data_IF_999575659857
#
_entry.id   IF_999575659857
#
_cell.length_a   1.000
_cell.length_b   1.000
_cell.length_c   1.000
_cell.angle_alpha   90.00
_cell.angle_beta   90.00
_cell.angle_gamma   90.00
#
_symmetry.space_group_name_H-M   'P 1'
#
loop_
_entity.id
_entity.type
_entity.pdbx_description
1 polymer ?
#
# COMPACT_ATOMS: atom_id res chain seq x y z
N UNK A 1 -20.08 2.15 -25.70
CA UNK A 1 -20.97 3.65 -25.47
C UNK A 1 -19.97 4.33 -24.80
N UNK A 2 -19.95 5.44 -25.92
CA UNK A 2 -18.91 6.54 -26.01
C UNK A 2 -19.51 7.56 -24.80
N UNK A 3 -19.56 7.80 -23.93
CA UNK A 3 -19.06 8.93 -23.07
C UNK A 3 -18.96 10.25 -23.55
N UNK A 4 -19.22 10.99 -24.15
CA UNK A 4 -18.79 12.46 -24.66
C UNK A 4 -18.95 13.02 -23.19
N UNK A 5 -17.48 13.27 -22.47
CA UNK A 5 -17.82 14.66 -21.46
C UNK A 5 -17.75 16.16 -22.29
N UNK A 6 -18.57 16.65 -21.92
CA UNK A 6 -18.41 18.29 -22.28
C UNK A 6 -17.23 18.76 -21.64
N UNK A 7 -16.34 19.59 -23.00
CA UNK A 7 -15.38 20.63 -22.57
C UNK A 7 -15.93 21.56 -21.26
N UNK A 8 -15.27 21.63 -20.13
CA UNK A 8 -15.03 22.13 -18.58
C UNK A 8 -14.25 23.20 -19.06
N UNK A 9 -14.72 24.68 -19.21
CA UNK A 9 -14.21 26.13 -19.09
C UNK A 9 -14.23 25.91 -17.49
N UNK A 10 -12.97 26.91 -16.89
CA UNK A 10 -12.67 27.32 -16.28
C UNK A 10 -11.85 28.68 -16.00
N UNK A 11 -12.72 30.01 -15.88
CA UNK A 11 -12.09 31.27 -15.97
C UNK A 11 -11.34 31.72 -14.97
N UNK A 12 -10.39 32.03 -14.37
CA UNK A 12 -9.66 32.16 -13.64
C UNK A 12 -8.35 33.51 -13.94
N UNK A 13 -8.87 34.40 -13.83
CA UNK A 13 -8.39 35.70 -14.54
C UNK A 13 -6.69 35.37 -15.54
N UNK A 14 -6.87 36.07 -16.77
CA UNK A 14 -6.46 36.23 -17.70
C UNK A 14 -5.51 34.86 -18.49
N UNK A 15 -5.55 33.91 -18.16
CA UNK A 15 -4.99 32.54 -18.84
C UNK A 15 -6.28 31.79 -18.58
N UNK A 16 -6.76 31.50 -20.26
CA UNK A 16 -7.94 30.08 -20.82
C UNK A 16 -6.83 28.72 -20.34
N UNK A 17 -7.40 28.14 -19.61
CA UNK A 17 -7.05 26.77 -19.78
C UNK A 17 -7.99 25.57 -20.40
N UNK A 18 -7.03 25.32 -21.56
CA UNK A 18 -8.46 24.25 -22.50
C UNK A 18 -7.97 22.89 -21.93
N UNK A 19 -8.69 22.30 -21.23
CA UNK A 19 -8.91 20.82 -20.85
C UNK A 19 -9.68 20.22 -22.08
N UNK A 20 -8.68 19.68 -22.99
CA UNK A 20 -9.49 18.94 -24.13
C UNK A 20 -8.99 17.09 -23.84
N UNK A 21 -9.87 16.37 -23.84
CA UNK A 21 -9.64 15.13 -24.04
C UNK A 21 -8.95 14.00 -22.94
N UNK A 22 -9.11 13.07 -22.68
CA UNK A 22 -8.15 11.85 -22.30
C UNK A 22 -7.79 11.79 -21.19
N UNK A 23 -8.19 11.82 -20.16
CA UNK A 23 -8.19 10.80 -18.50
C UNK A 23 -6.87 9.79 -18.43
N UNK A 24 -6.65 9.50 -19.59
CA UNK A 24 -5.52 8.17 -19.79
C UNK A 24 -4.20 8.53 -19.75
N UNK A 25 -3.60 9.96 -19.94
CA UNK A 25 -2.49 10.08 -20.02
C UNK A 25 -2.24 11.25 -18.77
N UNK A 26 -3.06 12.06 -17.77
CA UNK A 26 -2.27 12.57 -16.64
C UNK A 26 -1.86 11.86 -15.63
N UNK A 27 -0.07 12.46 -15.64
CA UNK A 27 0.51 12.02 -14.39
C UNK A 27 0.62 12.18 -13.40
N UNK A 28 0.72 11.22 -12.27
CA UNK A 28 0.25 10.90 -10.79
C UNK A 28 1.69 11.37 -10.31
N UNK A 29 1.50 12.37 -9.40
CA UNK A 29 2.58 12.39 -8.62
C UNK A 29 2.32 12.90 -7.17
N UNK A 30 2.78 11.96 -6.37
CA UNK A 30 3.05 11.78 -4.81
C UNK A 30 3.87 13.16 -4.24
N UNK A 31 3.32 13.68 -3.10
CA UNK A 31 3.93 14.72 -2.72
C UNK A 31 3.31 14.68 -1.06
N UNK A 32 4.33 14.91 -0.35
CA UNK A 32 4.59 15.15 1.06
C UNK A 32 4.08 16.18 1.93
N UNK A 33 2.88 15.83 2.56
CA UNK A 33 2.51 17.37 3.57
C UNK A 33 2.50 18.71 2.73
N UNK A 34 1.39 18.56 1.74
CA UNK A 34 0.88 19.30 1.22
C UNK A 34 -0.32 20.10 1.22
N UNK A 35 -0.95 21.17 0.97
CA UNK A 35 -2.00 21.47 1.06
C UNK A 35 -2.61 21.43 -0.34
N UNK A 36 -3.67 20.58 -0.99
CA UNK A 36 -4.58 20.52 -1.97
C UNK A 36 -5.41 21.17 -2.61
N UNK A 37 -5.59 22.71 -1.46
CA UNK A 37 -6.91 23.65 -1.72
C UNK A 37 -6.56 24.35 -3.14
N UNK A 38 -8.01 24.21 -4.08
CA UNK A 38 -7.78 24.82 -4.63
C UNK A 38 -6.90 26.57 -4.90
N UNK A 39 -6.50 26.66 -5.91
CA UNK A 39 -5.95 28.13 -5.97
C UNK A 39 -4.17 27.67 -5.37
N UNK A 40 -3.71 26.77 -4.71
CA UNK A 40 -2.67 26.54 -3.65
C UNK A 40 -1.51 26.30 -4.92
N UNK A 41 -0.21 27.46 -4.47
CA UNK A 41 0.70 27.40 -5.62
C UNK A 41 1.62 26.24 -4.56
N UNK A 42 2.10 25.37 -5.23
CA UNK A 42 3.16 24.23 -4.72
C UNK A 42 4.56 24.51 -5.78
N UNK A 43 5.69 24.64 -4.79
CA UNK A 43 6.75 23.73 -5.56
C UNK A 43 6.92 22.98 -5.19
N UNK A 44 7.62 21.51 -6.15
CA UNK A 44 7.83 20.63 -5.52
C UNK A 44 8.86 20.23 -5.71
N UNK A 45 9.62 19.03 -4.42
CA UNK A 45 10.80 18.83 -4.46
C UNK A 45 11.98 18.83 -5.78
N UNK A 46 12.89 18.88 -5.69
CA UNK A 46 14.47 18.48 -6.36
C UNK A 46 13.84 16.81 -7.26
N UNK A 47 13.48 16.65 -6.64
CA UNK A 47 13.38 14.96 -7.15
C UNK A 47 12.32 14.87 -8.16
N UNK A 48 11.15 14.80 -7.10
CA UNK A 48 10.07 15.42 -8.27
C UNK A 48 10.07 16.03 -9.58
N UNK A 49 10.72 17.21 -9.34
CA UNK A 49 10.39 18.05 -10.57
C UNK A 49 11.71 17.75 -11.07
N UNK A 50 13.07 17.10 -10.92
CA UNK A 50 13.57 16.08 -12.47
C UNK A 50 12.80 15.21 -12.78
N UNK A 51 12.01 14.23 -11.84
CA UNK A 51 11.03 13.43 -12.58
C UNK A 51 10.32 13.70 -13.76
N UNK A 52 9.23 14.87 -13.31
CA UNK A 52 8.36 15.18 -14.49
C UNK A 52 8.74 16.22 -15.46
N UNK A 53 10.31 16.47 -15.39
CA UNK A 53 10.99 17.05 -16.29
C UNK A 53 11.94 16.85 -17.33
N UNK A 54 12.65 16.03 -16.92
CA UNK A 54 13.35 15.11 -17.30
C UNK A 54 13.21 13.62 -17.74
N UNK A 55 12.67 12.73 -16.93
CA UNK A 55 11.44 11.42 -17.38
C UNK A 55 10.82 11.48 -18.42
N UNK A 56 9.54 12.71 -17.42
CA UNK A 56 8.48 12.94 -17.91
C UNK A 56 7.74 13.52 -19.01
N UNK A 57 9.36 14.63 -19.07
CA UNK A 57 9.09 15.53 -20.17
C UNK A 57 8.09 16.47 -20.26
N UNK A 58 7.54 17.00 -18.92
CA UNK A 58 6.43 18.20 -18.67
C UNK A 58 7.08 19.28 -18.59
N UNK A 59 6.44 20.50 -19.23
CA UNK A 59 6.39 21.54 -18.78
C UNK A 59 5.10 22.51 -18.49
N UNK A 60 5.49 23.90 -18.54
CA UNK A 60 4.81 24.72 -18.20
C UNK A 60 3.29 24.49 -18.98
N UNK A 61 2.75 24.45 -18.69
CA UNK A 61 1.04 24.18 -19.33
C UNK A 61 0.47 22.80 -19.12
N UNK A 62 1.47 21.98 -18.69
CA UNK A 62 1.27 20.37 -18.47
C UNK A 62 0.27 20.44 -17.19
N UNK A 63 -0.68 19.55 -17.55
CA UNK A 63 -1.73 19.12 -16.29
C UNK A 63 -1.13 17.41 -15.16
N UNK A 64 -0.88 17.65 -14.45
CA UNK A 64 -0.97 16.95 -13.34
C UNK A 64 -2.06 16.48 -11.88
N UNK A 65 -1.72 14.83 -11.82
CA UNK A 65 -2.79 14.97 -10.22
C UNK A 65 -1.72 14.94 -9.35
N UNK A 66 -1.76 15.33 -7.96
CA UNK A 66 -0.78 15.38 -7.38
C UNK A 66 -2.02 14.78 -6.57
N UNK A 67 -1.29 13.73 -5.33
CA UNK A 67 -1.74 13.23 -4.40
C UNK A 67 -0.58 13.27 -2.79
N UNK A 68 -1.56 13.51 -2.10
CA UNK A 68 -1.04 13.52 -0.76
C UNK A 68 -0.58 12.90 0.11
N UNK A 69 -0.47 11.18 -0.46
CA UNK A 69 -0.05 10.38 0.29
C UNK A 69 -0.81 10.05 1.36
N UNK A 70 -1.78 10.73 2.01
CA UNK A 70 -3.05 9.98 2.79
C UNK A 70 -4.40 9.76 2.32
N UNK A 71 -4.68 9.94 1.23
CA UNK A 71 -5.50 9.85 0.59
C UNK A 71 -6.55 11.40 -0.55
N UNK A 72 -5.70 12.07 -0.34
CA UNK A 72 -6.71 13.23 -1.13
C UNK A 72 -5.30 13.71 -2.59
N UNK A 73 -6.50 13.76 -3.69
CA UNK A 73 -6.08 14.22 -4.98
C UNK A 73 -6.27 15.63 -5.35
N UNK A 74 -5.26 15.87 -5.92
CA UNK A 74 -5.74 17.17 -7.09
C UNK A 74 -5.55 17.05 -8.28
N UNK A 75 -6.22 17.94 -9.05
CA UNK A 75 -5.69 18.36 -10.17
C UNK A 75 -4.81 19.51 -10.31
N UNK A 76 -3.66 19.38 -11.03
CA UNK A 76 -3.09 21.07 -10.83
C UNK A 76 -2.27 21.12 -12.47
N UNK A 77 -1.95 22.19 -12.54
CA UNK A 77 -1.27 22.92 -13.56
C UNK A 77 -0.08 23.22 -13.21
N UNK A 78 1.09 22.64 -14.28
CA UNK A 78 2.65 23.55 -14.03
C UNK A 78 2.50 24.47 -14.28
N UNK A 79 2.77 25.70 -13.38
CA UNK A 79 2.83 27.21 -14.00
C UNK A 79 4.61 27.63 -14.86
N UNK A 80 5.54 27.15 -13.81
CA UNK A 80 6.78 27.20 -13.89
C UNK A 80 7.61 25.97 -14.10
N UNK A 81 8.68 25.80 -14.92
CA UNK A 81 9.87 24.88 -14.41
C UNK A 81 10.68 25.87 -14.35
N UNK A 82 11.48 25.60 -12.73
CA UNK A 82 12.72 26.99 -12.22
C UNK A 82 13.67 26.22 -11.78
N UNK A 83 14.71 26.91 -11.82
CA UNK A 83 15.98 25.77 -11.08
C UNK A 83 16.04 25.81 -9.83
N UNK A 84 15.10 26.22 -9.00
CA UNK A 84 13.95 25.72 -7.56
C UNK A 84 13.56 24.54 -7.88
N UNK A 85 12.91 24.24 -9.06
CA UNK A 85 11.63 23.56 -9.09
C UNK A 85 10.76 23.61 -9.94
N UNK A 86 9.61 22.63 -10.13
CA UNK A 86 8.24 22.92 -10.74
C UNK A 86 7.70 23.49 -10.09
N UNK A 87 6.51 24.61 -10.26
CA UNK A 87 5.48 25.63 -9.32
C UNK A 87 4.09 24.62 -9.94
N UNK A 88 3.57 24.35 -9.21
CA UNK A 88 2.26 23.53 -9.53
C UNK A 88 1.15 24.40 -9.34
N UNK A 89 -0.07 25.03 -9.88
CA UNK A 89 -1.36 25.45 -9.23
C UNK A 89 -2.18 24.56 -9.23
N UNK A 90 -2.80 24.45 -7.95
CA UNK A 90 -4.20 23.68 -7.71
C UNK A 90 -4.89 24.38 -8.28
N UNK A 91 -5.78 23.05 -9.40
CA UNK A 91 -6.87 23.77 -9.98
C UNK A 91 -8.19 23.05 -9.47
N UNK A 92 -8.15 22.24 -9.29
CA UNK A 92 -9.60 21.44 -8.42
C UNK A 92 -9.29 20.08 -7.85
N UNK A 93 -9.30 20.37 -6.38
CA UNK A 93 -9.38 18.63 -5.32
C UNK A 93 -10.44 17.92 -6.44
N UNK A 94 -9.64 16.54 -6.30
CA UNK A 94 -10.72 15.72 -6.66
C UNK A 94 -11.63 14.65 -5.93
N UNK A 95 -12.78 14.79 -6.02
CA UNK A 95 -13.26 13.65 -5.36
C UNK A 95 -12.89 12.47 -5.53
N UNK A 96 -12.27 11.24 -4.58
CA UNK A 96 -12.14 9.49 -4.95
C UNK A 96 -13.42 9.29 -5.75
N UNK A 97 -12.98 8.52 -6.97
CA UNK A 97 -14.10 7.79 -7.36
C UNK A 97 -14.59 6.79 -6.35
N UNK A 98 -15.70 6.87 -7.13
CA UNK A 98 -16.69 6.05 -6.24
C UNK A 98 -16.29 4.68 -6.07
N UNK A 99 -16.13 3.57 -5.26
CA UNK A 99 -15.22 2.78 -5.16
C UNK A 99 -13.75 3.00 -5.08
N UNK A 100 -12.90 4.04 -4.92
CA UNK A 100 -11.29 4.05 -4.53
C UNK A 100 -10.60 3.09 -5.65
N UNK A 101 -9.32 2.97 -4.89
CA UNK A 101 -8.70 2.61 -5.20
C UNK A 101 -7.67 1.86 -3.85
N UNK A 102 -8.58 2.60 -2.88
CA UNK A 102 -7.72 1.70 -1.31
C UNK A 102 -9.44 1.09 -0.69
N UNK A 103 -8.59 -0.06 -0.01
CA UNK A 103 -9.63 -1.51 0.26
C UNK A 103 -10.27 -0.85 1.35
N UNK A 104 -12.16 -0.68 1.14
CA UNK A 104 -12.64 -0.69 2.49
C UNK A 104 -12.39 -0.95 3.79
N UNK A 105 -11.82 -2.19 3.96
CA UNK A 105 -11.48 -2.98 5.19
C UNK A 105 -9.74 -2.62 5.13
N UNK A 106 -9.15 -2.49 6.15
CA UNK A 106 -7.37 -2.36 6.39
C UNK A 106 -6.63 -3.95 6.13
N UNK A 107 -6.37 -4.10 5.05
CA UNK A 107 -5.47 -5.04 5.28
C UNK A 107 -3.85 -4.99 5.64
N UNK A 108 -3.01 -5.39 6.36
CA UNK A 108 -1.82 -5.18 6.96
C UNK A 108 -0.95 -6.25 6.82
N UNK A 109 0.03 -6.34 6.63
CA UNK A 109 1.04 -7.74 6.61
C UNK A 109 2.37 -7.54 7.49
N UNK A 110 2.51 -8.55 7.98
CA UNK A 110 3.39 -8.81 9.23
C UNK A 110 4.18 -9.73 8.00
N UNK A 111 5.51 -9.13 7.84
CA UNK A 111 6.43 -9.89 7.02
C UNK A 111 7.71 -10.10 7.91
N UNK A 112 8.72 -11.29 7.73
CA UNK A 112 9.54 -11.36 8.22
C UNK A 112 11.02 -10.60 7.51
N UNK A 113 12.02 -10.38 8.09
CA UNK A 113 12.78 -9.99 6.99
C UNK A 113 13.74 -11.04 6.27
N UNK A 114 13.20 -11.07 4.97
CA UNK A 114 14.01 -11.82 3.79
C UNK A 114 15.07 -11.39 3.63
N UNK A 115 15.90 -12.25 2.78
CA UNK A 115 16.98 -11.99 2.03
C UNK A 115 16.64 -11.26 0.75
N UNK A 116 17.32 -10.38 0.94
CA UNK A 116 17.74 -9.66 -0.60
C UNK A 116 16.51 -8.94 -1.26
N UNK A 117 16.48 -9.19 -2.41
CA UNK A 117 14.73 -8.38 -2.88
C UNK A 117 13.71 -8.96 -2.98
N UNK A 118 13.77 -10.69 -2.48
CA UNK A 118 12.00 -10.97 -2.07
C UNK A 118 11.48 -10.48 -0.61
N UNK A 119 11.95 -9.70 0.09
CA UNK A 119 11.37 -8.81 1.01
C UNK A 119 10.66 -7.28 0.24
N UNK A 120 11.69 -7.03 -0.78
CA UNK A 120 11.38 -5.56 -1.52
C UNK A 120 10.58 -6.03 -2.94
N UNK A 121 10.01 -7.35 -3.05
CA UNK A 121 9.09 -7.98 -3.96
C UNK A 121 7.89 -7.97 -3.12
N UNK A 122 7.50 -8.52 -2.07
CA UNK A 122 6.67 -8.69 -1.13
C UNK A 122 6.11 -7.61 -1.05
N UNK A 123 6.72 -6.81 -0.62
CA UNK A 123 6.29 -5.05 -0.39
C UNK A 123 6.21 -4.20 -1.54
N UNK A 124 6.06 -4.19 -2.49
CA UNK A 124 5.77 -3.76 -3.93
C UNK A 124 4.28 -4.04 -4.26
N UNK A 125 4.56 -5.94 -4.89
CA UNK A 125 3.49 -7.06 -4.69
C UNK A 125 2.04 -6.30 -3.85
N UNK A 126 2.51 -6.09 -2.75
CA UNK A 126 1.24 -5.82 -1.53
C UNK A 126 1.07 -4.95 -1.43
N UNK A 127 1.76 -3.69 -2.04
CA UNK A 127 1.34 -1.93 -2.33
C UNK A 127 0.54 -1.68 -3.11
N UNK A 128 0.34 -2.73 -4.78
CA UNK A 128 -0.08 -2.73 -5.86
C UNK A 128 -1.62 -3.63 -5.55
N UNK A 129 -1.62 -4.26 -4.47
CA UNK A 129 -2.84 -5.34 -4.14
C UNK A 129 -3.79 -4.23 -3.18
N UNK A 130 -2.89 -3.59 -2.24
CA UNK A 130 -3.85 -2.32 -1.48
C UNK A 130 -3.39 -2.70 0.09
N UNK A 131 -2.19 -3.20 0.18
CA UNK A 131 -2.03 -2.94 1.73
C UNK A 131 -2.05 -2.14 2.56
N UNK A 132 -2.64 -1.89 3.70
CA UNK A 132 -2.34 -0.60 4.21
C UNK A 132 -1.34 -0.55 5.19
N UNK A 133 -0.53 -1.32 5.95
CA UNK A 133 0.71 -1.17 6.73
C UNK A 133 1.46 -2.26 6.79
N UNK A 134 2.72 -2.54 6.85
CA UNK A 134 4.13 -3.41 6.74
C UNK A 134 4.36 -3.48 8.23
N UNK A 135 4.63 -4.56 8.96
CA UNK A 135 5.18 -4.46 9.92
C UNK A 135 6.70 -5.72 9.89
N UNK A 136 7.37 -4.90 10.04
CA UNK A 136 9.22 -5.80 9.56
C UNK A 136 9.51 -6.83 11.17
N UNK A 137 9.38 -7.83 10.70
CA UNK A 137 10.00 -8.49 12.50
C UNK A 137 10.93 -9.64 12.06
N UNK A 138 11.30 -9.48 12.89
CA UNK A 138 12.34 -11.19 12.86
C UNK A 138 11.67 -12.39 14.25
N UNK A 139 12.20 -13.78 13.43
CA UNK A 139 12.10 -14.80 13.97
C UNK A 139 13.21 -16.24 14.11
N UNK A 140 13.03 -17.12 14.56
CA UNK A 140 14.14 -17.75 15.09
C UNK A 140 14.82 -18.33 13.71
N UNK A 141 14.00 -18.64 12.57
CA UNK A 141 14.74 -19.10 11.78
C UNK A 141 14.35 -17.82 10.40
N UNK A 142 14.80 -16.52 10.69
CA UNK A 142 15.03 -15.40 10.04
C UNK A 142 17.06 -15.65 9.77
N UNK A 143 17.33 -14.93 8.51
CA UNK A 143 18.68 -14.66 8.51
C UNK A 143 19.03 -14.28 9.61
N UNK A 144 20.75 -15.19 10.32
CA UNK A 144 21.28 -14.56 11.20
C UNK A 144 21.92 -13.08 10.84
N UNK A 145 21.62 -11.97 11.71
CA UNK A 145 22.49 -10.85 11.44
C UNK A 145 22.20 -9.91 12.73
N UNK A 146 22.68 -8.52 12.64
CA UNK A 146 21.72 -7.39 13.28
C UNK A 146 20.84 -6.93 12.28
N UNK A 147 19.92 -7.39 12.25
CA UNK A 147 18.66 -6.94 11.62
C UNK A 147 18.05 -5.43 12.11
N UNK A 148 18.55 -4.95 13.13
CA UNK A 148 17.88 -3.14 13.52
C UNK A 148 18.89 -2.15 11.93
N UNK A 149 20.29 -2.72 12.44
CA UNK A 149 21.17 -2.09 11.55
C UNK A 149 20.81 -2.45 9.88
N UNK A 150 20.50 -3.22 9.51
CA UNK A 150 20.16 -3.56 8.29
C UNK A 150 18.61 -2.97 7.70
N UNK A 151 17.73 -3.14 8.60
CA UNK A 151 16.51 -2.64 8.09
C UNK A 151 16.78 -0.94 8.55
N UNK A 152 17.65 -0.45 9.28
CA UNK A 152 17.97 0.82 9.23
C UNK A 152 18.16 1.30 8.03
N UNK A 153 19.30 1.07 7.41
CA UNK A 153 19.76 1.23 5.80
C UNK A 153 18.83 0.83 4.72
N UNK A 154 18.33 -0.05 4.46
CA UNK A 154 17.44 -0.49 3.58
C UNK A 154 15.98 0.77 3.91
N UNK A 155 15.52 0.92 4.81
CA UNK A 155 14.35 1.50 4.98
C UNK A 155 14.10 2.07 4.33
N UNK A 156 14.67 3.31 3.55
CA UNK A 156 14.29 5.23 3.07
C UNK A 156 14.22 4.09 1.48
N UNK A 157 15.01 2.85 0.89
CA UNK A 157 14.55 2.34 -0.54
C UNK A 157 13.45 1.17 -0.03
N UNK A 158 12.68 0.95 0.69
CA UNK A 158 11.60 0.30 1.31
C UNK A 158 10.24 0.95 0.96
N UNK A 159 11.06 2.38 1.59
CA UNK A 159 9.64 3.53 1.37
C UNK A 159 9.61 3.72 -0.07
N UNK A 160 10.88 4.11 -0.63
CA UNK A 160 10.74 4.35 -2.25
C UNK A 160 9.51 3.41 -3.46
N UNK A 161 10.19 2.17 -2.82
CA UNK A 161 9.48 0.93 -3.68
C UNK A 161 7.81 0.96 -3.28
N UNK A 162 8.02 1.15 -2.12
CA UNK A 162 6.27 1.50 -1.95
C UNK A 162 5.58 2.27 -2.83
N UNK A 163 6.32 3.44 -2.41
CA UNK A 163 5.50 4.52 -3.08
C UNK A 163 5.77 4.49 -4.31
N UNK A 164 6.51 4.05 -4.97
CA UNK A 164 6.37 3.76 -6.60
C UNK A 164 5.09 2.83 -7.03
N UNK A 165 5.17 1.95 -6.37
CA UNK A 165 3.91 0.71 -6.42
C UNK A 165 2.88 1.42 -6.13
N UNK A 166 2.67 2.55 -4.54
CA UNK A 166 1.59 3.37 -5.20
C UNK A 166 1.26 4.11 -5.92
N UNK A 167 2.06 5.17 -6.51
CA UNK A 167 2.13 5.74 -7.56
C UNK A 167 1.45 4.91 -8.84
N UNK A 168 2.12 3.43 -9.32
CA UNK A 168 1.91 3.02 -10.63
C UNK A 168 0.38 1.95 -10.20
N UNK A 169 0.17 1.89 -9.30
CA UNK A 169 -1.42 1.62 -9.23
C UNK A 169 -2.52 2.07 -8.98
N UNK A 170 -2.69 3.52 -8.71
CA UNK A 170 -3.54 4.34 -8.59
C UNK A 170 -3.95 4.73 -7.02
N UNK A 171 -3.41 3.83 -6.38
CA UNK A 171 -3.57 4.65 -4.73
C UNK A 171 -2.85 5.68 -4.40
N UNK A 172 -3.68 6.12 -3.35
CA UNK A 172 -3.69 7.11 -2.74
C UNK A 172 -3.18 7.43 -1.58
N UNK A 173 -3.11 6.32 -0.73
CA UNK A 173 -2.36 6.02 0.69
C UNK A 173 -1.16 5.00 0.55
N UNK A 174 0.17 6.14 1.36
CA UNK A 174 1.12 4.79 1.11
C UNK A 174 1.36 4.41 2.25
N UNK A 175 1.71 2.51 2.62
CA UNK A 175 1.33 2.55 3.60
C UNK A 175 2.36 2.53 4.35
N UNK A 176 2.50 2.82 5.57
CA UNK A 176 3.35 2.61 6.93
C UNK A 176 4.47 1.34 6.91
N UNK A 177 5.91 1.52 6.98
CA UNK A 177 6.56 0.23 7.19
C UNK A 177 7.01 0.29 8.35
N UNK A 178 6.52 -0.34 9.75
CA UNK A 178 6.95 -0.48 11.24
C UNK A 178 8.04 -1.70 11.69
N UNK A 179 8.72 -1.33 12.44
CA UNK A 179 9.87 -2.27 12.72
C UNK A 179 11.07 -1.63 12.77
N UNK A 180 11.94 -2.65 12.83
CA UNK A 180 11.98 -4.20 13.23
C UNK A 180 11.31 -4.37 14.53
N UNK A 181 10.81 -5.30 14.38
CA UNK A 181 9.92 -5.90 16.15
C UNK A 181 10.50 -7.58 15.99
N UNK A 182 10.84 -8.04 17.08
CA UNK A 182 11.08 -9.46 17.69
C UNK A 182 9.67 -9.88 17.18
N UNK A 183 9.60 -11.30 16.94
CA UNK A 183 8.08 -12.24 17.09
C UNK A 183 7.19 -11.70 18.27
N UNK A 184 7.51 -11.75 19.11
CA UNK A 184 6.76 -11.83 19.96
C UNK A 184 6.26 -9.94 20.23
N UNK A 185 7.18 -8.67 20.33
CA UNK A 185 6.60 -7.62 19.82
C UNK A 185 5.80 -7.28 18.96
N UNK A 186 5.73 -8.05 17.90
CA UNK A 186 4.91 -7.81 16.36
C UNK A 186 3.94 -8.18 16.75
N UNK A 187 3.58 -9.57 18.01
CA UNK A 187 2.24 -10.08 17.67
C UNK A 187 1.73 -9.04 18.84
N UNK A 188 2.31 -8.43 20.02
CA UNK A 188 1.87 -7.31 21.06
C UNK A 188 1.34 -6.24 19.66
N UNK A 189 1.73 -5.63 19.35
CA UNK A 189 1.56 -4.67 18.10
C UNK A 189 0.25 -4.93 17.40
N UNK A 190 -0.33 -5.73 16.78
CA UNK A 190 -1.07 -6.30 15.85
C UNK A 190 -2.06 -7.03 16.64
N UNK A 191 -2.07 -7.78 17.23
CA UNK A 191 -3.47 -7.96 17.89
C UNK A 191 -4.20 -7.58 18.29
N UNK A 192 -3.76 -5.92 19.01
CA UNK A 192 -4.93 -5.18 19.25
C UNK A 192 -5.21 -4.48 18.34
N UNK A 193 -5.15 -4.49 17.42
CA UNK A 193 -5.32 -3.28 16.52
C UNK A 193 -6.23 -4.37 15.44
N UNK A 194 -6.01 -6.05 14.73
CA UNK A 194 -6.21 -6.47 13.42
C UNK A 194 -6.46 -7.81 13.84
N UNK A 195 -7.57 -8.96 13.51
CA UNK A 195 -8.20 -10.02 13.81
C UNK A 195 -6.99 -10.18 12.64
N UNK A 196 -5.70 -11.63 13.34
CA UNK A 196 -4.59 -11.78 12.93
C UNK A 196 -4.49 -13.14 12.02
N UNK A 197 -4.22 -13.49 11.28
CA UNK A 197 -4.20 -14.76 10.45
C UNK A 197 -3.10 -15.42 9.87
N UNK A 198 -2.06 -16.27 10.00
CA UNK A 198 -1.27 -16.85 10.32
C UNK A 198 -1.26 -17.84 9.34
N UNK A 199 -0.96 -17.90 7.96
CA UNK A 199 -0.44 -19.22 7.12
C UNK A 199 0.81 -19.95 7.55
N UNK A 200 0.35 -20.82 7.98
CA UNK A 200 1.72 -22.17 8.26
C UNK A 200 1.69 -23.42 7.60
N UNK A 201 2.35 -23.87 7.04
CA UNK A 201 2.60 -25.27 6.34
C UNK A 201 2.62 -26.25 7.26
N UNK A 202 2.54 -26.34 8.70
CA UNK A 202 2.25 -27.75 9.39
C UNK A 202 1.02 -28.40 9.09
N UNK A 203 1.01 -29.64 8.89
CA UNK A 203 -0.42 -30.08 8.53
C UNK A 203 -1.50 -30.13 9.83
N UNK A 204 -2.69 -30.03 9.61
CA UNK A 204 -4.06 -30.16 10.58
C UNK A 204 -4.57 -28.90 10.89
N UNK A 205 -4.29 -27.93 9.72
CA UNK A 205 -4.77 -26.75 10.21
C UNK A 205 -6.03 -25.76 8.64
N UNK A 206 -7.51 -25.52 8.61
CA UNK A 206 -8.13 -25.29 8.20
C UNK A 206 -7.68 -24.36 7.15
N UNK A 207 -7.93 -24.51 5.99
CA UNK A 207 -7.92 -23.73 4.91
C UNK A 207 -8.51 -22.47 5.22
N UNK A 208 -7.15 -20.88 4.80
CA UNK A 208 -7.79 -19.92 4.85
C UNK A 208 -9.09 -19.50 4.44
N UNK A 209 -9.43 -20.11 3.43
CA UNK A 209 -10.71 -19.35 3.27
C UNK A 209 -11.79 -19.99 4.27
N UNK A 210 -11.39 -21.01 5.11
CA UNK A 210 -12.49 -21.77 6.08
C UNK A 210 -12.38 -20.65 6.91
N UNK A 211 -11.29 -20.26 7.80
CA UNK A 211 -10.95 -18.87 8.68
C UNK A 211 -11.85 -17.84 8.41
N UNK A 212 -11.58 -17.39 6.98
CA UNK A 212 -11.43 -15.66 6.34
C UNK A 212 -13.57 -15.96 6.32
N UNK A 213 -13.90 -16.84 5.95
CA UNK A 213 -15.43 -16.98 6.17
C UNK A 213 -16.33 -17.16 7.82
N UNK A 214 -15.13 -17.71 8.63
CA UNK A 214 -15.48 -17.48 9.92
C UNK A 214 -15.57 -16.04 10.68
N UNK A 215 -14.55 -15.14 9.62
CA UNK A 215 -14.54 -13.74 10.34
C UNK A 215 -15.68 -13.29 9.60
N UNK A 216 -15.38 -13.03 8.34
CA UNK A 216 -16.97 -12.53 7.58
C UNK A 216 -18.20 -13.62 6.72
N UNK A 217 -18.80 -13.70 7.71
CA UNK A 217 -20.03 -14.69 7.77
C UNK A 217 -21.21 -13.61 6.83
N UNK A 218 -21.71 -15.03 5.56
CA UNK A 218 -22.67 -14.23 4.75
C UNK A 218 -24.07 -13.54 5.09
N UNK A 219 -23.83 -14.17 6.73
CA UNK A 219 -25.57 -13.44 7.33
C UNK A 219 -25.87 -12.28 8.12
N UNK A 220 -23.88 -11.69 7.57
CA UNK A 220 -24.69 -10.46 8.95
C UNK A 220 -24.92 -10.82 10.60
N UNK A 221 -25.11 -12.08 10.81
CA UNK A 221 -25.16 -12.70 12.07
C UNK A 221 -24.46 -12.64 12.56
N UNK A 222 -23.89 -12.43 13.67
CA UNK A 222 -22.47 -12.46 14.69
C UNK A 222 -21.28 -12.65 14.30
N UNK A 223 -20.71 -11.93 13.26
CA UNK A 223 -19.15 -12.08 12.89
C UNK A 223 -18.80 -11.20 14.26
N UNK A 224 -17.68 -11.28 14.69
CA UNK A 224 -17.28 -10.14 15.50
C UNK A 224 -16.96 -8.91 14.71
N UNK A 225 -16.62 -7.45 14.99
CA UNK A 225 -16.43 -6.47 14.41
C UNK A 225 -15.06 -6.46 14.00
N UNK A 226 -15.11 -6.47 12.85
CA UNK A 226 -12.99 -7.26 12.06
C UNK A 226 -13.13 -5.57 11.92
N UNK A 227 -12.32 -4.65 12.96
CA UNK A 227 -11.80 -3.80 12.28
C UNK A 227 -10.82 -3.52 11.19
N UNK A 228 -9.95 -4.81 10.62
CA UNK A 228 -8.67 -5.35 9.92
C UNK A 228 -8.38 -5.98 9.95
N UNK A 229 -7.95 -7.04 8.96
CA UNK A 229 -6.92 -8.13 8.98
C UNK A 229 -5.33 -7.75 9.03
N UNK A 230 -4.82 -8.25 9.75
CA UNK A 230 -3.38 -8.48 9.99
C UNK A 230 -2.64 -9.96 9.41
N UNK A 231 -2.01 -10.09 8.28
CA UNK A 231 -1.51 -11.69 7.44
C UNK A 231 -0.01 -11.26 8.03
N UNK A 232 0.05 -12.36 9.14
CA UNK A 232 1.21 -12.63 9.18
C UNK A 232 2.24 -13.85 8.53
N UNK A 233 3.44 -14.04 7.60
CA UNK A 233 3.81 -15.10 6.90
C UNK A 233 5.32 -15.18 7.29
N UNK A 234 5.87 -16.53 7.49
CA UNK A 234 7.00 -16.57 8.19
C UNK A 234 8.15 -16.54 7.01
N UNK A 235 9.43 -16.89 7.28
CA UNK A 235 10.39 -16.79 6.51
C UNK A 235 10.82 -17.75 5.72
N UNK A 236 12.17 -18.35 5.05
CA UNK A 236 12.10 -19.10 4.39
C UNK A 236 12.03 -20.30 5.24
N UNK A 237 12.69 -20.48 6.04
CA UNK A 237 12.83 -21.65 7.01
C UNK A 237 11.82 -22.00 7.94
N UNK A 238 10.24 -21.30 7.53
CA UNK A 238 9.33 -21.23 8.03
C UNK A 238 9.89 -20.83 9.60
N UNK A 239 8.21 -21.28 10.71
CA UNK A 239 8.12 -20.66 11.61
C UNK A 239 8.35 -22.22 12.65
N UNK A 240 9.37 -21.97 13.89
CA UNK A 240 9.38 -22.84 14.75
C UNK A 240 7.88 -22.94 15.51
N UNK A 241 8.15 -24.72 16.26
CA UNK A 241 7.15 -24.93 16.68
C UNK A 241 6.69 -23.59 17.93
N UNK A 242 6.95 -23.36 18.90
CA UNK A 242 7.09 -22.43 19.95
C UNK A 242 6.28 -20.91 19.53
N UNK A 243 6.94 -20.87 18.23
CA UNK A 243 6.53 -19.22 17.57
C UNK A 243 4.92 -19.82 17.23
N UNK A 244 4.47 -20.68 16.83
CA UNK A 244 3.11 -21.48 16.16
C UNK A 244 2.27 -21.13 17.83
N UNK A 245 3.05 -21.75 18.97
CA UNK A 245 2.08 -21.88 20.41
C UNK A 245 1.97 -20.19 21.09
N UNK A 246 3.26 -19.58 20.74
CA UNK A 246 3.19 -18.15 21.20
C UNK A 246 1.93 -17.60 20.02
N UNK A 247 1.49 -17.67 19.26
CA UNK A 247 1.00 -17.41 18.09
C UNK A 247 -0.72 -17.55 18.77
N UNK A 248 -1.01 -18.57 18.78
CA UNK A 248 -1.92 -19.24 19.29
C UNK A 248 -2.43 -18.23 20.36
N UNK A 249 -1.61 -18.21 21.33
CA UNK A 249 -1.27 -17.51 23.02
C UNK A 249 -2.14 -16.13 22.63
N UNK A 250 -1.60 -15.08 21.33
CA UNK A 250 -1.98 -14.14 21.85
C UNK A 250 -3.56 -13.98 20.51
N UNK A 251 -4.53 -15.15 20.58
CA UNK A 251 -5.07 -15.20 19.41
C UNK A 251 -5.40 -15.46 18.03
N UNK A 252 -3.95 -15.71 17.58
CA UNK A 252 -3.86 -15.70 15.89
C UNK A 252 -4.70 -16.62 15.24
N UNK A 253 -5.38 -16.50 14.32
CA UNK A 253 -6.11 -17.84 13.57
C UNK A 253 -4.72 -18.46 12.54
N UNK A 254 -4.53 -19.83 13.19
CA UNK A 254 -3.39 -20.13 12.37
C UNK A 254 -4.31 -20.86 11.09
N UNK A 255 -3.95 -20.59 9.76
CA UNK A 255 -4.46 -21.43 8.61
C UNK A 255 -3.34 -22.11 7.55
N UNK A 256 -4.26 -22.82 6.82
CA UNK A 256 -3.33 -23.40 5.33
C UNK A 256 -3.63 -22.40 4.36
N UNK A 257 -2.60 -22.88 3.26
CA UNK A 257 -2.45 -22.03 1.37
C UNK A 257 -2.53 -23.28 0.91
N UNK A 258 -3.15 -24.36 1.37
CA UNK A 258 -3.11 -25.50 0.62
C UNK A 258 -2.07 -26.51 1.10
N UNK A 259 -2.28 -27.33 -0.06
CA UNK A 259 -1.11 -28.46 -0.09
C UNK A 259 0.36 -28.39 -0.53
N UNK A 260 0.20 -26.96 -1.34
CA UNK A 260 1.77 -26.61 -1.58
C UNK A 260 2.29 -25.79 -0.92
N UNK A 261 3.85 -26.25 -1.22
CA UNK A 261 4.85 -25.13 0.14
C UNK A 261 5.08 -24.02 -0.81
N UNK A 262 5.05 -22.52 -0.41
CA UNK A 262 5.02 -21.31 -1.10
C UNK A 262 6.39 -21.16 -0.70
N UNK A 263 7.18 -19.83 -1.40
CA UNK A 263 8.28 -19.18 -1.48
C UNK A 263 8.02 -18.17 0.23
N UNK A 264 8.85 -17.44 0.66
CA UNK A 264 7.99 -16.12 1.83
C UNK A 264 7.80 -15.37 1.25
N UNK A 265 8.34 -14.71 -0.60
CA UNK A 265 7.58 -13.99 -1.19
C UNK A 265 6.26 -14.31 -1.46
N UNK A 266 6.04 -15.28 -1.83
CA UNK A 266 4.51 -15.41 -2.78
C UNK A 266 3.45 -15.90 -1.49
N UNK A 267 3.89 -16.08 -0.15
CA UNK A 267 3.11 -16.70 0.59
C UNK A 267 2.20 -15.26 1.02
N UNK A 268 2.68 -14.03 1.58
CA UNK A 268 1.81 -13.06 1.81
C UNK A 268 0.86 -12.47 0.71
N UNK A 269 1.44 -12.58 -0.85
CA UNK A 269 0.49 -12.12 -1.62
C UNK A 269 -0.68 -13.31 -2.10
N UNK A 270 -0.62 -14.35 -1.75
CA UNK A 270 -1.51 -15.48 -1.97
C UNK A 270 -2.42 -15.07 -1.08
N UNK A 271 -2.06 -15.16 0.89
CA UNK A 271 -2.93 -14.91 1.41
C UNK A 271 -3.49 -13.41 1.05
N UNK A 272 -2.86 -12.45 1.32
CA UNK A 272 -3.50 -11.21 0.28
C UNK A 272 -4.77 -11.03 -0.56
N UNK A 273 -4.32 -11.66 -1.43
CA UNK A 273 -5.40 -12.00 -2.88
C UNK A 273 -6.27 -13.25 -2.01
N UNK A 274 -6.16 -14.27 -1.80
CA UNK A 274 -7.13 -14.88 -0.48
C UNK A 274 -8.06 -14.23 0.28
N UNK A 275 -7.83 -13.47 0.81
CA UNK A 275 -8.90 -12.37 1.52
C UNK A 275 -9.36 -10.89 1.04
N UNK A 276 -8.49 -10.64 -0.46
CA UNK A 276 -9.49 -9.70 -1.52
C UNK A 276 -10.78 -9.98 -1.81
N UNK A 277 -9.95 -11.55 -2.38
CA UNK A 277 -11.93 -12.15 -3.00
C UNK A 277 -12.58 -12.63 -1.48
N UNK A 278 -12.42 -13.02 -0.54
CA UNK A 278 -13.39 -13.12 -0.15
C UNK A 278 -14.01 -11.99 1.07
N UNK A 279 -13.27 -10.74 0.64
CA UNK A 279 -13.99 -9.59 1.48
C UNK A 279 -15.36 -8.60 -0.50
N UNK A 280 -15.09 -9.42 -0.80
CA UNK A 280 -15.35 -8.57 -2.15
C UNK A 280 -14.62 -7.24 -2.97
N UNK A 281 -13.24 -7.29 -2.52
CA UNK A 281 -12.20 -6.24 -2.69
C UNK A 281 -11.66 -6.71 -4.07
N UNK A 282 -11.68 -8.27 -4.92
CA UNK A 282 -10.78 -8.32 -6.01
C UNK A 282 -11.95 -9.55 -7.20
#
# INVERSE_FOLDING_TARGET
LRLVFKNIHIYTGAVQYFFTGDFMHIRRVLVDNVNLDEGTVLTLSTQVSHHLTHVLRLGAGDAVILCDCAGGEARGVIESVLQGGVRVRIMQRCEPPAGGCELTMPVALALPYLKSDKLETALRMASELGAAAFYIFHCQRCVPGRIESAVARKKERWHDIVREAVRLSGRTVVPEIFGPFSFGEVMDEITPKYSVVLPYEGGGYPLISEVLQGLFPESGRGGAKVNGICLVTGPEGGFEPDEIEAAKGHGVLICSLGARILRAETAPIAALCATLAMTGEM
#
